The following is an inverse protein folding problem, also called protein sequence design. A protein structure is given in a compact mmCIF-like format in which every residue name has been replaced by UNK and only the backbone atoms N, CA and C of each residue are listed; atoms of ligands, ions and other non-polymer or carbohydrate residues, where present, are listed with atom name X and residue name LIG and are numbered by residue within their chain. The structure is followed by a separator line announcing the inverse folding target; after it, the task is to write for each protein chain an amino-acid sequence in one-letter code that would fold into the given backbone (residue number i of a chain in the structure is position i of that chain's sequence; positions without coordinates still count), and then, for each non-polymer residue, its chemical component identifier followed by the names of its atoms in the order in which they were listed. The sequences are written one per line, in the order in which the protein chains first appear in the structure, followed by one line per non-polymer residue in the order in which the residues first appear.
data_IF_717555141751
#
_entry.id   IF_717555141751
#
_cell.length_a   1.000
_cell.length_b   1.000
_cell.length_c   1.000
_cell.angle_alpha   90.00
_cell.angle_beta   90.00
_cell.angle_gamma   90.00
#
_symmetry.space_group_name_H-M   'P 1'
#
loop_
_entity.id
_entity.type
_entity.pdbx_description
1 polymer ?
#
# COMPACT_ATOMS: atom_id res chain seq x y z
N UNK A 1 17.96 -3.97 21.67
CA UNK A 1 17.20 -4.76 21.73
C UNK A 1 16.47 -4.49 20.57
N UNK A 2 16.27 -5.37 19.24
CA UNK A 2 15.50 -5.49 17.76
C UNK A 2 15.73 -6.80 17.80
N UNK A 3 14.46 -7.30 18.52
CA UNK A 3 14.08 -8.57 18.25
C UNK A 3 12.52 -8.08 17.88
N UNK A 4 11.74 -8.77 16.50
CA UNK A 4 10.74 -8.39 16.14
C UNK A 4 10.14 -9.18 15.05
N UNK A 5 8.87 -9.28 14.57
CA UNK A 5 8.55 -9.69 13.74
C UNK A 5 7.24 -9.22 13.29
N UNK A 6 6.41 -8.87 12.05
CA UNK A 6 5.48 -8.54 11.30
C UNK A 6 4.62 -9.75 10.83
N UNK A 7 3.18 -10.39 11.17
CA UNK A 7 3.07 -11.15 10.81
C UNK A 7 1.79 -10.95 10.35
N UNK A 8 1.40 -11.94 8.88
CA UNK A 8 0.31 -11.81 8.49
C UNK A 8 -0.35 -13.34 8.03
N UNK A 9 -1.30 -13.05 8.99
CA UNK A 9 -1.86 -14.82 9.25
C UNK A 9 -0.67 -16.16 9.73
N UNK A 10 -0.27 -15.36 10.64
CA UNK A 10 0.78 -16.09 11.15
C UNK A 10 2.15 -16.36 10.37
N UNK A 11 1.95 -15.42 9.05
CA UNK A 11 3.52 -16.20 8.06
C UNK A 11 4.45 -14.67 8.44
N UNK A 12 5.26 -14.81 8.64
CA UNK A 12 6.12 -13.57 8.77
C UNK A 12 6.70 -12.70 7.55
N UNK A 13 6.06 -11.32 7.27
CA UNK A 13 5.79 -10.68 6.08
C UNK A 13 7.40 -10.83 5.33
N UNK A 14 8.28 -11.03 6.23
CA UNK A 14 9.97 -11.00 4.85
C UNK A 14 9.58 -12.40 4.65
N UNK A 15 9.09 -13.50 4.73
CA UNK A 15 8.83 -14.90 3.95
C UNK A 15 8.07 -14.38 3.16
N UNK A 16 7.17 -13.31 3.02
CA UNK A 16 5.87 -13.19 1.54
C UNK A 16 6.76 -12.74 0.78
N UNK A 17 6.32 -13.04 -0.69
CA UNK A 17 6.14 -12.16 -2.06
C UNK A 17 5.61 -10.84 -1.47
N UNK A 18 5.96 -9.20 -1.20
CA UNK A 18 5.91 -8.20 -0.87
C UNK A 18 5.38 -7.51 -2.07
N UNK A 19 5.84 -7.73 -2.97
CA UNK A 19 4.54 -7.06 -4.26
C UNK A 19 3.49 -7.75 -4.45
N UNK A 20 2.87 -8.93 -4.43
CA UNK A 20 2.25 -9.52 -4.27
C UNK A 20 0.73 -9.01 -3.27
N UNK A 21 1.78 -8.78 -2.21
CA UNK A 21 1.01 -8.60 -0.65
C UNK A 21 0.72 -7.41 -0.98
N UNK A 22 1.26 -6.30 -1.37
CA UNK A 22 1.17 -4.83 -1.56
C UNK A 22 0.05 -4.70 -2.51
N UNK A 23 -0.50 -5.12 -3.40
CA UNK A 23 -1.39 -5.11 -4.43
C UNK A 23 -2.90 -5.45 -3.51
N UNK A 24 -2.75 -5.76 -2.38
CA UNK A 24 -3.93 -6.25 -1.42
C UNK A 24 -4.31 -5.39 -0.78
N UNK A 25 -3.05 -4.37 -0.49
CA UNK A 25 -3.52 -3.09 1.08
C UNK A 25 -3.99 -2.22 -0.38
N UNK A 26 -4.98 -1.41 0.68
CA UNK A 26 -4.79 0.37 0.63
C UNK A 26 -4.30 0.75 1.19
N UNK A 27 -3.26 2.08 1.22
CA UNK A 27 -3.00 3.02 2.32
C UNK A 27 -3.63 4.10 2.44
N UNK A 28 -4.04 4.93 3.21
CA UNK A 28 -4.68 6.23 2.92
C UNK A 28 -3.35 7.06 3.94
N UNK A 29 -2.58 8.00 4.05
CA UNK A 29 -2.34 8.80 4.24
C UNK A 29 -2.81 9.74 4.85
N UNK A 30 -2.10 10.42 6.72
CA UNK A 30 -2.88 11.03 7.42
C UNK A 30 -2.70 12.44 6.66
N UNK A 31 -1.88 12.62 5.77
CA UNK A 31 -1.23 14.26 5.04
C UNK A 31 -1.56 13.31 3.57
N UNK A 32 -2.72 13.73 2.96
CA UNK A 32 -3.09 13.14 1.44
C UNK A 32 -2.32 14.30 0.92
N UNK A 33 -1.19 13.39 -0.24
CA UNK A 33 -0.60 13.62 -1.39
C UNK A 33 -1.64 14.18 -2.99
N UNK A 34 -1.90 15.36 -2.96
CA UNK A 34 -3.38 15.32 -4.30
C UNK A 34 -1.86 15.87 -5.23
N UNK A 35 -1.83 15.40 -6.55
CA UNK A 35 -1.05 15.70 -7.78
C UNK A 35 -1.68 16.64 -8.25
N UNK A 36 -1.34 17.73 -8.88
CA UNK A 36 -1.58 18.84 -9.61
C UNK A 36 -2.55 18.30 -10.16
N UNK A 37 -4.09 18.26 -10.78
CA UNK A 37 -4.68 17.64 -11.92
C UNK A 37 -6.59 17.59 -10.66
N UNK A 38 -7.19 17.48 -11.57
CA UNK A 38 -8.46 16.96 -11.47
C UNK A 38 -8.83 15.59 -10.39
N UNK A 39 -10.22 15.53 -10.05
CA UNK A 39 -10.60 14.66 -9.48
C UNK A 39 -10.18 13.17 -10.06
N UNK A 40 -10.10 13.13 -10.94
CA UNK A 40 -10.26 11.90 -12.15
C UNK A 40 -9.07 11.50 -11.99
N UNK A 41 -7.85 12.29 -11.93
CA UNK A 41 -6.59 11.86 -12.02
C UNK A 41 -6.27 11.56 -11.02
N UNK A 42 -6.23 12.12 -9.91
CA UNK A 42 -5.52 11.30 -9.36
C UNK A 42 -6.08 10.25 -8.45
N UNK A 43 -7.62 9.85 -8.79
CA UNK A 43 -8.07 8.65 -8.62
C UNK A 43 -7.57 7.73 -9.49
N UNK A 44 -7.24 8.06 -10.67
CA UNK A 44 -6.18 7.22 -11.76
C UNK A 44 -4.97 6.44 -11.08
N UNK A 45 -4.03 7.82 -10.14
CA UNK A 45 -2.91 7.54 -9.59
C UNK A 45 -3.01 6.36 -9.24
N UNK A 46 -3.79 5.49 -8.35
CA UNK A 46 -3.90 4.66 -7.58
C UNK A 46 -4.79 3.38 -8.29
N UNK A 47 -5.90 3.61 -9.35
CA UNK A 47 -6.15 2.62 -9.82
C UNK A 47 -6.08 3.14 -11.47
N UNK A 48 -5.18 2.73 -12.34
CA UNK A 48 -4.76 2.94 -13.53
C UNK A 48 -6.12 3.34 -14.61
N UNK A 49 -7.00 2.08 -14.08
CA UNK A 49 -8.57 1.44 -14.93
C UNK A 49 -9.33 2.68 -14.69
N UNK A 50 -9.62 3.76 -13.57
CA UNK A 50 -10.69 4.17 -12.90
C UNK A 50 -11.12 5.23 -13.98
#
# INVERSE_FOLDING_TARGET
MSGGAIRVDGVDLRALDLGHYRRQLGMVLQDPYLFHGTVVENIRYGLPEA
#
